data_IF_158331597544
#
_entry.id   IF_158331597544
#
_cell.length_a   1.000
_cell.length_b   1.000
_cell.length_c   1.000
_cell.angle_alpha   90.00
_cell.angle_beta   90.00
_cell.angle_gamma   90.00
#
_symmetry.space_group_name_H-M   'P 1'
#
loop_
_entity.id
_entity.type
_entity.pdbx_description
1 polymer ?
#
# COMPACT_ATOMS: atom_id res chain seq x y z
N UNK A 1 -22.01 7.79 22.27
CA UNK A 1 -21.02 7.59 21.50
C UNK A 1 -19.77 6.60 21.91
N UNK A 2 -20.08 5.28 21.51
CA UNK A 2 -18.75 4.32 22.09
C UNK A 2 -17.56 4.80 20.87
N UNK A 3 -16.46 5.09 21.24
CA UNK A 3 -15.19 5.29 21.11
C UNK A 3 -14.99 4.11 21.26
N UNK A 4 -13.77 3.04 20.38
CA UNK A 4 -13.76 1.79 20.16
C UNK A 4 -12.24 2.40 20.80
N UNK A 5 -12.12 1.39 21.55
CA UNK A 5 -10.42 1.74 22.09
C UNK A 5 -9.68 0.59 21.15
N UNK A 6 -9.04 1.68 20.36
CA UNK A 6 -7.97 1.81 20.10
C UNK A 6 -6.40 1.66 20.20
N UNK A 7 -6.10 1.43 21.74
CA UNK A 7 -5.30 1.44 22.69
C UNK A 7 -3.85 0.83 22.16
N UNK A 8 -4.21 0.24 21.55
CA UNK A 8 -2.94 -0.44 20.98
C UNK A 8 -2.14 0.03 19.48
N UNK A 9 -1.18 0.70 19.68
CA UNK A 9 -0.69 0.58 18.69
C UNK A 9 -0.73 -0.17 17.40
N UNK A 10 -0.68 0.11 16.29
CA UNK A 10 -0.87 -0.83 15.30
C UNK A 10 0.32 -1.49 15.03
N UNK A 11 1.77 -0.67 15.04
CA UNK A 11 2.88 -1.11 15.42
C UNK A 11 3.47 -2.01 16.40
N UNK A 12 2.72 -2.14 17.19
CA UNK A 12 2.86 -3.34 18.82
C UNK A 12 1.77 -4.50 18.30
N UNK A 13 0.78 -4.22 17.62
CA UNK A 13 -0.34 -5.53 17.57
C UNK A 13 0.75 -6.40 16.67
N UNK A 14 1.17 -5.46 15.44
CA UNK A 14 2.13 -6.13 14.25
C UNK A 14 3.46 -6.78 14.79
N UNK A 15 4.24 -6.36 15.86
CA UNK A 15 4.98 -6.90 16.45
C UNK A 15 4.99 -8.50 17.12
N UNK A 16 3.87 -8.16 17.58
CA UNK A 16 3.10 -9.52 18.43
C UNK A 16 2.69 -10.23 17.13
N UNK A 17 2.22 -10.39 16.71
CA UNK A 17 1.84 -11.42 15.49
C UNK A 17 3.15 -11.61 14.91
N UNK A 18 3.71 -11.22 14.02
CA UNK A 18 5.18 -11.35 14.22
C UNK A 18 6.02 -12.60 14.97
N UNK A 19 6.37 -11.95 16.35
CA UNK A 19 6.16 -13.33 17.37
C UNK A 19 6.10 -14.07 17.59
N UNK A 20 4.64 -14.11 17.55
CA UNK A 20 3.77 -15.64 17.58
C UNK A 20 4.32 -16.44 16.49
N UNK A 21 4.18 -15.91 15.08
CA UNK A 21 4.25 -16.75 14.13
C UNK A 21 5.82 -17.16 13.81
N UNK A 22 6.84 -16.34 14.06
CA UNK A 22 8.03 -16.58 14.78
C UNK A 22 8.16 -18.00 15.75
N UNK A 23 7.92 -17.67 16.85
CA UNK A 23 7.51 -18.90 17.71
C UNK A 23 7.30 -20.16 17.45
N UNK A 24 5.95 -20.02 16.64
CA UNK A 24 5.13 -21.08 16.22
C UNK A 24 5.97 -22.10 15.07
N UNK A 25 6.54 -21.32 14.02
CA UNK A 25 7.34 -21.75 13.46
C UNK A 25 8.63 -22.57 14.25
N UNK A 26 9.21 -21.84 15.28
CA UNK A 26 10.58 -22.55 15.73
C UNK A 26 10.14 -24.04 16.22
N UNK A 27 8.48 -23.72 17.20
CA UNK A 27 8.32 -25.18 17.67
C UNK A 27 7.79 -26.41 16.97
N UNK A 28 7.24 -25.56 15.72
CA UNK A 28 7.00 -26.59 14.63
C UNK A 28 7.92 -27.69 14.52
N UNK A 29 8.99 -27.09 13.83
CA UNK A 29 10.41 -27.17 13.61
C UNK A 29 10.76 -27.95 14.77
N UNK A 30 11.33 -27.30 15.97
CA UNK A 30 11.78 -27.99 16.58
C UNK A 30 11.33 -29.84 16.81
N UNK A 31 10.24 -29.94 17.01
CA UNK A 31 8.91 -30.84 17.84
C UNK A 31 9.19 -31.86 16.36
N UNK A 32 9.33 -31.31 15.24
CA UNK A 32 9.30 -32.32 13.89
C UNK A 32 10.40 -33.10 13.73
N UNK A 33 11.66 -32.04 13.97
CA UNK A 33 13.21 -32.47 14.28
C UNK A 33 13.54 -33.46 15.18
N UNK A 34 12.61 -33.50 16.41
CA UNK A 34 13.09 -34.37 17.46
C UNK A 34 11.86 -35.76 17.20
N UNK A 35 10.63 -35.39 16.62
CA UNK A 35 10.16 -36.88 16.20
C UNK A 35 10.66 -37.71 15.03
N UNK A 36 11.27 -36.98 13.72
CA UNK A 36 12.30 -37.75 12.99
C UNK A 36 13.21 -38.30 13.17
N UNK A 37 13.97 -37.67 14.49
CA UNK A 37 14.57 -38.54 15.37
C UNK A 37 14.01 -40.19 16.03
N UNK A 38 12.70 -40.13 16.40
CA UNK A 38 11.85 -40.85 17.09
C UNK A 38 11.10 -41.87 16.21
N UNK A 39 11.50 -41.60 14.58
CA UNK A 39 10.32 -41.93 13.70
C UNK A 39 8.71 -41.84 13.73
N UNK A 40 8.18 -41.02 14.92
CA UNK A 40 7.04 -40.89 14.67
C UNK A 40 6.28 -39.71 13.93
N UNK A 41 5.71 -40.60 13.08
CA UNK A 41 5.18 -39.79 11.88
C UNK A 41 4.18 -39.27 11.95
N UNK A 42 3.54 -38.98 13.26
CA UNK A 42 2.23 -38.32 14.12
C UNK A 42 2.48 -36.96 14.62
N UNK A 43 3.81 -36.86 14.98
CA UNK A 43 4.33 -36.24 15.68
C UNK A 43 5.10 -34.98 14.73
N UNK A 44 5.46 -35.86 13.88
CA UNK A 44 6.42 -34.47 12.49
C UNK A 44 5.15 -34.48 11.84
N UNK A 45 3.77 -35.17 11.80
CA UNK A 45 2.29 -34.09 11.13
C UNK A 45 2.26 -33.07 11.74
N UNK A 46 2.22 -33.31 13.07
CA UNK A 46 1.43 -31.98 14.08
C UNK A 46 2.92 -30.43 14.10
N UNK A 47 4.38 -31.16 14.06
CA UNK A 47 5.01 -30.31 14.37
C UNK A 47 4.87 -29.67 13.36
N UNK A 48 5.03 -30.22 11.44
CA UNK A 48 4.75 -29.61 10.40
C UNK A 48 3.24 -28.69 10.11
N UNK A 49 2.46 -28.88 10.43
CA UNK A 49 1.18 -28.38 10.68
C UNK A 49 1.05 -26.94 11.45
N UNK A 50 1.61 -27.03 12.59
CA UNK A 50 2.32 -25.88 13.81
C UNK A 50 3.04 -24.94 12.75
N UNK A 51 4.46 -25.54 12.07
CA UNK A 51 4.76 -24.64 11.08
C UNK A 51 4.50 -23.87 10.05
N UNK A 52 3.54 -24.57 9.75
CA UNK A 52 3.06 -24.12 8.48
C UNK A 52 1.92 -22.95 8.95
N UNK A 53 1.09 -23.05 9.85
CA UNK A 53 0.29 -22.43 10.42
C UNK A 53 1.11 -20.68 10.83
N UNK A 54 2.52 -20.79 11.66
CA UNK A 54 3.08 -19.67 11.28
C UNK A 54 3.79 -19.35 10.50
N UNK A 55 4.25 -19.88 9.31
CA UNK A 55 4.15 -19.19 8.23
C UNK A 55 3.65 -18.37 7.17
N UNK A 56 1.78 -19.03 7.60
CA UNK A 56 0.99 -18.42 7.06
C UNK A 56 0.56 -16.90 7.73
N UNK A 57 0.85 -17.19 9.04
CA UNK A 57 0.86 -15.91 9.77
C UNK A 57 1.97 -14.90 8.99
N UNK A 58 2.43 -14.92 8.97
CA UNK A 58 4.10 -14.39 8.32
C UNK A 58 3.49 -13.63 6.97
N UNK A 59 3.20 -14.78 6.19
CA UNK A 59 3.20 -14.25 4.79
C UNK A 59 2.16 -13.55 4.51
N UNK A 60 0.79 -13.46 5.39
CA UNK A 60 -0.08 -12.75 5.39
C UNK A 60 -0.04 -11.43 5.62
N UNK A 61 0.73 -11.25 6.88
CA UNK A 61 1.12 -10.22 7.25
C UNK A 61 2.32 -8.67 6.48
N UNK A 62 3.08 -9.77 5.53
CA UNK A 62 3.99 -9.79 5.08
C UNK A 62 3.29 -8.85 3.71
N UNK A 63 2.68 -9.44 3.38
CA UNK A 63 1.08 -9.24 1.89
C UNK A 63 0.29 -8.02 2.58
N UNK A 64 -0.10 -7.97 3.82
CA UNK A 64 -0.37 -6.78 4.25
C UNK A 64 0.00 -5.45 4.46
N UNK A 65 1.79 -5.40 4.65
CA UNK A 65 2.35 -4.62 4.75
C UNK A 65 2.51 -3.91 3.27
N UNK A 66 2.52 -4.53 2.26
CA UNK A 66 2.66 -4.59 0.54
C UNK A 66 1.57 -3.98 0.27
N UNK A 67 0.30 -4.34 0.92
CA UNK A 67 -0.94 -3.51 0.17
C UNK A 67 -1.17 -2.22 0.35
N UNK A 68 -0.68 -1.74 1.89
CA UNK A 68 -0.93 -0.66 2.46
C UNK A 68 0.24 0.55 1.84
N UNK A 69 1.36 -0.23 1.62
CA UNK A 69 2.84 0.59 0.86
C UNK A 69 2.26 1.18 -0.35
N UNK A 70 1.30 0.06 -1.53
CA UNK A 70 0.90 0.33 -2.64
C UNK A 70 -0.60 0.97 -2.51
N UNK A 71 -1.67 1.05 -1.33
CA UNK A 71 -2.54 2.13 -1.21
C UNK A 71 -1.81 3.42 -0.98
N UNK A 72 -0.87 3.69 -0.63
CA UNK A 72 -0.35 5.23 0.16
C UNK A 72 0.05 5.55 -1.35
N UNK A 73 0.95 4.93 -2.34
CA UNK A 73 1.53 5.36 -3.65
C UNK A 73 0.49 5.45 -4.53
N UNK A 74 -0.72 4.92 -4.18
CA UNK A 74 -1.81 4.89 -5.04
C UNK A 74 -2.20 6.20 -4.71
N UNK A 75 -2.48 6.74 -3.49
CA UNK A 75 -3.28 8.23 -3.33
C UNK A 75 -2.05 9.27 -3.26
N UNK A 76 -0.89 9.34 -3.22
CA UNK A 76 0.13 10.23 -3.87
C UNK A 76 -0.59 10.35 -5.11
N UNK A 77 0.10 9.22 -5.88
CA UNK A 77 0.08 9.32 -7.32
C UNK A 77 -1.31 9.85 -7.72
N UNK A 78 -2.45 9.56 -7.15
CA UNK A 78 -3.41 10.30 -7.43
C UNK A 78 -3.82 12.19 -7.11
N UNK A 79 -3.20 12.19 -5.92
CA UNK A 79 -2.94 13.57 -5.77
C UNK A 79 -1.73 14.15 -6.18
N UNK A 80 -0.90 13.88 -6.57
CA UNK A 80 -0.27 14.30 -7.94
C UNK A 80 -0.82 14.29 -9.27
N UNK A 81 -1.31 13.43 -9.61
CA UNK A 81 -2.22 13.89 -10.89
C UNK A 81 -3.19 14.62 -11.01
N UNK A 82 -3.74 14.84 -9.99
CA UNK A 82 -4.83 15.93 -9.73
C UNK A 82 -4.53 17.52 -9.88
N UNK A 83 -3.43 17.67 -9.42
CA UNK A 83 -2.71 18.40 -9.83
C UNK A 83 -1.93 19.31 -10.79
N UNK A 84 -1.21 17.93 -11.48
CA UNK A 84 -1.36 18.03 -12.75
C UNK A 84 -2.05 18.21 -13.88
N UNK A 85 -3.47 17.37 -13.81
CA UNK A 85 -5.09 18.39 -14.41
C UNK A 85 -4.97 19.53 -14.21
N UNK A 86 -5.21 20.42 -12.89
CA UNK A 86 -5.53 21.61 -12.68
C UNK A 86 -4.73 22.52 -13.59
N UNK A 87 -3.25 22.01 -13.33
CA UNK A 87 -1.61 22.67 -14.06
C UNK A 87 -2.49 23.15 -15.75
N UNK A 88 -2.37 21.69 -16.60
CA UNK A 88 -3.26 21.50 -17.54
C UNK A 88 -4.34 22.60 -17.94
N UNK A 89 -5.47 22.41 -17.14
CA UNK A 89 -6.65 22.94 -17.31
C UNK A 89 -6.36 24.48 -17.71
N UNK A 90 -5.54 25.28 -16.21
CA UNK A 90 -5.19 26.14 -16.14
C UNK A 90 -4.42 26.98 -17.16
N UNK A 91 -3.64 26.25 -17.89
CA UNK A 91 -2.56 26.23 -19.04
C UNK A 91 -3.71 26.20 -20.40
N UNK A 92 -5.21 25.64 -20.34
CA UNK A 92 -5.74 25.22 -21.80
C UNK A 92 -6.55 27.27 -21.95
N UNK A 93 -6.85 27.07 -20.40
CA UNK A 93 -7.85 28.47 -20.23
C UNK A 93 -6.64 29.80 -20.63
N UNK A 94 -5.50 29.57 -20.12
CA UNK A 94 -4.49 30.80 -20.35
C UNK A 94 -4.29 30.39 -22.17
N UNK A 95 -4.00 29.82 -22.61
CA UNK A 95 -4.16 29.66 -24.19
C UNK A 95 -5.24 30.26 -24.82
N UNK A 96 -6.34 30.11 -24.55
CA UNK A 96 -8.00 30.14 -24.70
C UNK A 96 -7.65 32.27 -24.62
N UNK A 97 -7.12 32.28 -24.17
CA UNK A 97 -7.17 33.97 -23.49
C UNK A 97 -6.28 34.50 -24.48
N UNK A 98 -5.19 34.00 -24.67
CA UNK A 98 -3.74 34.46 -25.49
C UNK A 98 -4.64 34.04 -26.72
N UNK A 99 -5.06 32.88 -27.39
CA UNK A 99 -5.37 33.59 -28.82
C UNK A 99 -6.68 34.62 -28.92
N UNK A 100 -7.62 34.44 -27.88
CA UNK A 100 -9.17 35.77 -27.77
C UNK A 100 -8.09 36.73 -28.16
N UNK A 101 -7.00 37.17 -27.36
CA UNK A 101 -6.30 38.72 -27.51
C UNK A 101 -5.41 38.61 -28.73
N UNK A 102 -4.91 37.73 -29.24
CA UNK A 102 -4.37 37.68 -30.29
C UNK A 102 -4.89 38.56 -31.66
N UNK A 103 -6.69 37.75 -31.54
CA UNK A 103 -7.82 38.14 -32.57
C UNK A 103 -7.93 39.30 -32.20
N UNK A 104 -8.12 39.80 -31.25
CA UNK A 104 -8.57 41.64 -30.70
C UNK A 104 -7.18 41.85 -31.77
N UNK A 105 -6.42 41.72 -31.11
CA UNK A 105 -5.13 42.73 -31.61
C UNK A 105 -4.80 42.58 -33.14
N UNK A 106 -5.15 41.62 -33.97
CA UNK A 106 -5.04 41.58 -35.56
C UNK A 106 -6.38 42.29 -35.86
N UNK A 107 -7.02 42.71 -35.11
CA UNK A 107 -8.45 42.94 -35.71
C UNK A 107 -8.48 44.52 -35.71
N UNK A 108 -7.49 45.11 -34.52
CA UNK A 108 -7.65 46.48 -34.31
C UNK A 108 -6.29 46.77 -35.38
N UNK A 109 -5.36 46.39 -35.35
CA UNK A 109 -4.38 46.49 -36.45
C UNK A 109 -5.10 46.71 -38.04
N UNK A 110 -5.68 45.33 -38.45
CA UNK A 110 -6.37 45.55 -39.64
C UNK A 110 -7.56 47.22 -39.76
N UNK A 111 -8.25 47.20 -38.46
CA UNK A 111 -9.06 48.77 -38.41
C UNK A 111 -8.11 49.91 -38.63
N UNK A 112 -6.98 49.89 -38.03
CA UNK A 112 -5.71 50.56 -38.33
C UNK A 112 -5.32 51.12 -39.09
N UNK A 113 -5.40 50.28 -40.37
CA UNK A 113 -4.59 50.49 -41.73
C UNK A 113 -5.56 50.21 -42.83
N UNK A 114 -6.55 50.56 -42.64
CA UNK A 114 -7.90 51.81 -43.16
C UNK A 114 -8.30 52.81 -43.09
#
# INVERSE_FOLDING_TARGET
MNQPLSIIPDKWKRNGIVTIGGILIGAGLADSLIALNQLDLNQIARGLTIFGAGLTILVIMDNSKTQKDAEKIQQETQLRLEKVEEKLNTMHQSQQMTKEQLHEIKELLKKSNS
#
